data_IF_626562061701
#
_entry.id   IF_626562061701
#
_cell.length_a   1.000
_cell.length_b   1.000
_cell.length_c   1.000
_cell.angle_alpha   90.00
_cell.angle_beta   90.00
_cell.angle_gamma   90.00
#
_symmetry.space_group_name_H-M   'P 1'
#
loop_
_entity.id
_entity.type
_entity.pdbx_description
1 polymer ?
#
# COMPACT_ATOMS: atom_id res chain seq x y z
N UNK A 1 37.20 -5.62 32.76
CA UNK A 1 37.89 -4.55 32.15
C UNK A 1 38.96 -4.93 30.69
N UNK A 2 39.16 -3.58 30.16
CA UNK A 2 39.54 -3.67 28.73
C UNK A 2 38.62 -3.90 27.65
N UNK A 3 38.96 -3.21 26.54
CA UNK A 3 39.44 -1.81 26.09
C UNK A 3 39.49 -1.27 25.35
N UNK A 4 38.73 -0.23 24.66
CA UNK A 4 39.28 0.81 23.23
C UNK A 4 40.08 0.40 21.87
N UNK A 5 39.13 0.36 21.01
CA UNK A 5 39.96 0.87 19.99
C UNK A 5 39.00 1.67 18.65
N UNK A 6 39.13 2.87 18.20
CA UNK A 6 38.38 3.90 17.61
C UNK A 6 39.72 4.79 16.47
N UNK A 7 39.19 5.44 15.87
CA UNK A 7 38.18 5.90 14.95
C UNK A 7 39.01 6.58 13.69
N UNK A 8 37.46 5.95 12.62
CA UNK A 8 37.64 6.47 11.54
C UNK A 8 36.68 6.88 10.68
N UNK A 9 36.22 8.42 10.12
CA UNK A 9 35.08 8.67 9.75
C UNK A 9 35.36 9.27 8.24
N UNK A 10 34.55 9.02 7.38
CA UNK A 10 34.37 9.69 6.07
C UNK A 10 33.11 10.69 5.78
N UNK A 11 32.88 12.08 5.76
CA UNK A 11 31.82 12.53 5.21
C UNK A 11 32.12 11.97 4.13
N UNK A 12 30.52 11.92 3.44
CA UNK A 12 30.61 11.76 1.73
C UNK A 12 29.28 12.53 1.93
N UNK A 13 29.34 13.56 1.01
CA UNK A 13 28.44 14.89 0.92
C UNK A 13 27.39 14.50 -0.01
N UNK A 14 25.80 14.75 -0.04
CA UNK A 14 24.91 14.57 -0.31
C UNK A 14 24.69 15.64 -1.31
N UNK A 15 24.83 15.42 -2.98
CA UNK A 15 24.83 16.64 -4.21
C UNK A 15 23.36 16.23 -4.77
N UNK A 16 22.23 17.22 -4.02
CA UNK A 16 21.06 17.32 -5.15
C UNK A 16 21.51 18.16 -6.11
N UNK A 17 21.27 17.17 -7.31
CA UNK A 17 20.49 18.51 -8.63
C UNK A 17 19.05 17.77 -8.89
N UNK A 18 18.43 18.60 -8.46
CA UNK A 18 16.85 19.04 -9.25
C UNK A 18 16.71 20.03 -10.15
N UNK A 19 16.57 19.71 -11.59
CA UNK A 19 16.90 20.88 -12.39
C UNK A 19 16.26 20.35 -13.59
N UNK A 20 15.14 21.13 -13.70
CA UNK A 20 14.13 21.21 -14.56
C UNK A 20 12.70 20.70 -14.23
N UNK A 21 11.43 21.06 -14.43
CA UNK A 21 11.08 22.46 -15.29
C UNK A 21 9.33 22.56 -14.92
N UNK A 22 8.34 23.06 -14.25
CA UNK A 22 8.90 24.86 -15.08
C UNK A 22 8.03 25.46 -15.67
N UNK A 23 6.84 26.24 -14.37
CA UNK A 23 5.69 26.80 -14.93
C UNK A 23 5.20 28.10 -14.16
N UNK A 24 5.77 28.86 -14.47
CA UNK A 24 5.04 30.22 -13.09
C UNK A 24 3.84 30.72 -13.55
N UNK A 25 3.03 31.11 -13.03
CA UNK A 25 1.36 32.46 -13.30
C UNK A 25 1.42 32.82 -11.80
N UNK A 26 1.58 34.10 -11.63
CA UNK A 26 1.07 35.01 -10.32
C UNK A 26 -0.22 35.75 -10.46
N UNK A 27 -1.00 36.03 -8.85
CA UNK A 27 -1.98 36.78 -8.49
C UNK A 27 -3.28 36.37 -9.28
N UNK A 28 -4.47 36.04 -8.36
CA UNK A 28 -4.40 37.85 -7.50
C UNK A 28 -6.08 36.95 -6.57
N UNK A 29 -5.98 37.67 -5.94
CA UNK A 29 -7.27 37.43 -4.96
C UNK A 29 -8.66 38.38 -5.39
N UNK A 30 -10.03 37.17 -5.35
CA UNK A 30 -11.24 38.58 -5.51
C UNK A 30 -12.23 37.22 -5.02
N UNK A 31 -12.44 37.45 -3.82
CA UNK A 31 -14.10 37.30 -3.79
C UNK A 31 -15.39 36.31 -4.18
N UNK A 32 -15.58 35.34 -3.50
CA UNK A 32 -16.07 34.04 -3.64
C UNK A 32 -17.65 33.78 -3.14
N UNK A 33 -17.98 34.63 -1.77
CA UNK A 33 -19.04 34.79 -0.90
C UNK A 33 -19.99 34.12 -1.55
N UNK A 34 -20.77 33.25 -1.57
CA UNK A 34 -22.49 32.33 -2.15
C UNK A 34 -22.72 31.36 -1.22
N UNK A 35 -22.80 31.89 -0.11
CA UNK A 35 -23.83 31.01 0.53
C UNK A 35 -24.65 29.43 0.48
N UNK A 36 -24.62 28.60 1.41
CA UNK A 36 -25.70 27.05 1.16
C UNK A 36 -25.25 26.56 2.33
N UNK A 37 -26.37 26.84 3.40
CA UNK A 37 -26.57 25.62 4.46
C UNK A 37 -26.47 24.44 4.20
N UNK A 38 -26.16 23.76 5.28
CA UNK A 38 -26.23 22.41 5.12
C UNK A 38 -27.35 21.12 5.17
N UNK A 39 -26.95 20.40 4.02
CA UNK A 39 -28.15 19.52 3.68
C UNK A 39 -27.29 18.18 4.15
N UNK A 40 -28.19 17.57 4.83
CA UNK A 40 -27.95 16.22 5.21
C UNK A 40 -28.35 15.22 4.09
N UNK A 41 -27.20 14.58 3.57
CA UNK A 41 -27.12 13.05 2.54
C UNK A 41 -26.50 12.27 2.91
N UNK A 42 -26.40 11.04 4.13
CA UNK A 42 -25.97 10.34 4.68
C UNK A 42 -26.33 9.10 3.43
N UNK A 43 -25.64 9.69 2.14
CA UNK A 43 -24.96 8.31 1.56
C UNK A 43 -23.71 7.52 1.55
N UNK A 44 -24.03 6.65 1.74
CA UNK A 44 -22.13 6.01 1.66
C UNK A 44 -22.26 5.94 0.51
N UNK A 45 -21.27 6.99 -0.06
CA UNK A 45 -20.70 7.25 -1.15
C UNK A 45 -19.50 6.06 -1.04
N UNK A 46 -20.23 4.89 -1.59
CA UNK A 46 -18.75 3.95 -2.10
C UNK A 46 -18.35 4.20 -3.50
N UNK A 47 -17.46 5.51 -3.19
CA UNK A 47 -16.18 6.00 -3.82
C UNK A 47 -15.13 4.92 -3.70
N UNK A 48 -15.67 3.86 -5.11
CA UNK A 48 -14.46 3.13 -5.06
C UNK A 48 -13.44 4.18 -6.20
N UNK A 49 -13.35 5.21 -5.61
CA UNK A 49 -11.99 5.64 -6.33
C UNK A 49 -10.90 4.76 -5.97
N UNK A 50 -10.50 4.75 -7.66
CA UNK A 50 -9.08 3.56 -7.91
C UNK A 50 -7.94 4.06 -7.77
N UNK A 51 -8.02 4.50 -6.80
CA UNK A 51 -6.57 5.02 -5.81
C UNK A 51 -6.28 3.74 -5.82
N UNK A 52 -4.80 2.79 -6.30
CA UNK A 52 -4.47 1.52 -6.49
C UNK A 52 -4.38 0.84 -5.22
N UNK A 53 -5.42 0.17 -5.61
CA UNK A 53 -6.09 -0.75 -4.15
C UNK A 53 -4.67 -1.80 -3.38
N UNK A 54 -4.18 -1.18 -2.52
CA UNK A 54 -3.32 -1.54 -1.59
C UNK A 54 -3.34 -3.34 -1.54
N UNK A 55 -2.58 -4.30 -2.22
CA UNK A 55 -2.66 -5.41 -2.06
C UNK A 55 -3.43 -6.32 -0.49
N UNK A 56 -3.16 -5.60 0.35
CA UNK A 56 -4.16 -5.69 1.49
C UNK A 56 -5.40 -5.35 1.15
N UNK A 57 -6.03 -4.77 0.45
CA UNK A 57 -7.70 -4.64 0.28
C UNK A 57 -8.14 -5.94 -0.83
N UNK A 58 -7.44 -6.58 -1.20
CA UNK A 58 -8.20 -7.55 -2.03
C UNK A 58 -8.63 -8.47 -1.27
N UNK A 59 -9.76 -9.17 -1.70
CA UNK A 59 -10.53 -10.16 -1.51
C UNK A 59 -10.16 -11.32 -1.60
N UNK A 60 -10.38 -12.40 -1.05
CA UNK A 60 -10.01 -13.61 -1.85
C UNK A 60 -10.86 -14.04 -2.88
N UNK A 61 -12.25 -13.72 -3.54
CA UNK A 61 -12.99 -13.54 -4.17
C UNK A 61 -12.54 -12.81 -5.21
N UNK A 62 -12.09 -11.71 -5.04
CA UNK A 62 -11.49 -11.06 -6.46
C UNK A 62 -9.90 -11.42 -6.67
N UNK A 63 -8.91 -12.32 -5.70
CA UNK A 63 -8.02 -12.80 -6.21
C UNK A 63 -7.78 -13.59 -6.68
N UNK A 64 -9.15 -14.73 -6.29
CA UNK A 64 -8.85 -15.95 -7.35
C UNK A 64 -9.35 -15.52 -8.66
N UNK A 65 -9.75 -14.69 -9.14
CA UNK A 65 -10.09 -14.07 -10.06
C UNK A 65 -9.03 -13.00 -11.00
N UNK A 66 -8.02 -13.35 -10.48
CA UNK A 66 -6.80 -12.57 -10.98
C UNK A 66 -6.12 -13.69 -11.62
N UNK A 67 -5.31 -13.11 -12.36
CA UNK A 67 -4.43 -14.12 -13.26
C UNK A 67 -3.08 -14.27 -12.82
N UNK A 68 -2.50 -15.38 -13.03
CA UNK A 68 -1.27 -15.53 -11.90
C UNK A 68 0.14 -14.33 -11.55
N UNK A 69 0.26 -13.33 -12.52
CA UNK A 69 1.29 -12.55 -12.48
C UNK A 69 0.67 -11.15 -11.04
N UNK A 70 -0.69 -11.20 -11.54
CA UNK A 70 -1.43 -10.34 -11.10
C UNK A 70 -1.99 -11.38 -9.38
N UNK A 71 -1.57 -12.04 -9.40
CA UNK A 71 -1.95 -12.85 -7.67
C UNK A 71 -0.54 -12.67 -6.81
N UNK A 72 0.36 -12.40 -7.78
CA UNK A 72 1.95 -12.54 -7.22
C UNK A 72 2.28 -11.55 -6.49
N UNK A 73 1.98 -10.21 -7.66
CA UNK A 73 1.50 -8.83 -7.23
C UNK A 73 1.12 -8.14 -5.78
N UNK A 74 -0.15 -8.92 -6.05
CA UNK A 74 -0.77 -8.54 -4.77
C UNK A 74 -0.45 -9.24 -3.44
N UNK A 75 0.41 -10.10 -3.47
CA UNK A 75 1.36 -10.94 -2.57
C UNK A 75 2.53 -10.08 -1.94
N UNK A 76 2.81 -10.20 -3.01
CA UNK A 76 4.29 -9.07 -3.01
C UNK A 76 3.76 -7.62 -2.39
N UNK A 77 2.65 -7.46 -2.95
CA UNK A 77 2.63 -6.07 -1.79
C UNK A 77 1.92 -5.82 -0.57
N UNK A 78 1.18 -7.60 -0.15
CA UNK A 78 0.68 -7.67 0.87
C UNK A 78 2.15 -7.77 2.16
N UNK A 79 3.06 -8.36 1.32
CA UNK A 79 4.64 -8.45 2.38
C UNK A 79 5.11 -7.38 2.40
N UNK A 80 5.12 -6.37 1.73
CA UNK A 80 5.64 -5.18 1.57
C UNK A 80 5.03 -4.43 2.45
N UNK A 81 3.39 -4.30 2.64
CA UNK A 81 2.63 -3.26 3.56
C UNK A 81 3.19 -4.09 4.99
N UNK A 82 3.38 -5.28 5.14
CA UNK A 82 3.16 -6.38 6.33
C UNK A 82 4.79 -7.06 6.81
N UNK A 83 5.79 -5.90 7.21
CA UNK A 83 7.10 -6.63 7.45
C UNK A 83 6.94 -6.90 9.07
N UNK A 84 7.54 -8.23 9.03
CA UNK A 84 7.49 -9.40 10.19
C UNK A 84 6.87 -9.81 10.52
N UNK A 85 5.81 -9.80 9.19
CA UNK A 85 4.47 -11.35 9.36
C UNK A 85 5.18 -12.86 8.90
N UNK A 86 4.63 -14.04 9.00
CA UNK A 86 4.91 -14.98 8.85
C UNK A 86 5.86 -15.20 7.53
N UNK A 87 5.80 -14.83 6.33
CA UNK A 87 6.04 -15.47 5.05
C UNK A 87 7.17 -14.16 4.80
N UNK A 88 8.07 -13.41 5.60
CA UNK A 88 8.80 -12.37 4.98
C UNK A 88 9.88 -13.22 4.51
N UNK A 89 10.33 -12.42 3.42
CA UNK A 89 11.48 -13.19 2.84
C UNK A 89 10.90 -14.17 1.62
N UNK A 90 9.46 -15.02 1.50
CA UNK A 90 9.01 -16.16 0.99
C UNK A 90 7.74 -15.93 0.11
N UNK A 91 7.76 -15.27 -0.68
CA UNK A 91 6.58 -14.61 -1.09
C UNK A 91 5.88 -15.67 -2.40
N UNK A 92 6.88 -16.78 -2.94
CA UNK A 92 5.98 -18.18 -3.04
C UNK A 92 5.74 -18.81 -2.64
N UNK A 93 5.58 -18.70 -0.88
CA UNK A 93 4.92 -19.91 0.38
C UNK A 93 4.23 -19.12 0.26
N UNK A 94 3.70 -17.46 0.76
CA UNK A 94 2.41 -16.84 0.83
C UNK A 94 2.13 -17.22 -0.47
N UNK A 95 1.98 -17.07 -1.38
CA UNK A 95 1.45 -16.88 -2.93
C UNK A 95 0.50 -18.22 -2.68
N UNK A 96 1.23 -19.75 -2.55
CA UNK A 96 0.74 -20.99 -2.12
C UNK A 96 -0.42 -20.81 -1.24
N UNK A 97 0.02 -20.45 0.17
CA UNK A 97 -0.86 -20.33 0.92
C UNK A 97 -2.61 -19.33 0.67
N UNK A 98 -2.45 -18.52 0.58
CA UNK A 98 -3.55 -17.57 -0.45
C UNK A 98 -4.41 -18.11 -1.39
N UNK A 99 -3.40 -19.10 -2.41
CA UNK A 99 -4.64 -19.47 -3.22
C UNK A 99 -4.63 -20.74 -2.82
N UNK A 100 -4.73 -21.67 -2.28
CA UNK A 100 -5.10 -22.62 -0.73
C UNK A 100 -6.19 -22.47 0.31
N UNK A 101 -6.16 -20.95 0.64
CA UNK A 101 -7.12 -20.20 1.61
C UNK A 101 -8.29 -19.71 0.67
N UNK A 102 -8.12 -18.56 -0.30
CA UNK A 102 -9.08 -18.44 -1.14
C UNK A 102 -9.58 -19.29 -1.85
N UNK A 103 -9.42 -20.96 -2.33
CA UNK A 103 -10.48 -21.32 -2.62
C UNK A 103 -11.36 -21.92 -1.47
N UNK A 104 -11.38 -21.82 -0.37
CA UNK A 104 -12.38 -21.89 1.05
C UNK A 104 -14.05 -20.82 0.69
N UNK A 105 -14.83 -20.93 0.32
CA UNK A 105 -15.70 -20.39 0.32
C UNK A 105 -16.16 -19.41 1.13
N UNK A 106 -15.65 -19.42 2.67
CA UNK A 106 -16.29 -19.09 3.31
C UNK A 106 -15.33 -17.96 4.31
N UNK A 107 -14.08 -18.07 2.92
CA UNK A 107 -13.26 -17.25 2.98
C UNK A 107 -13.61 -15.78 2.03
N UNK A 108 -14.50 -15.94 0.84
CA UNK A 108 -14.40 -15.25 0.18
C UNK A 108 -14.70 -13.94 -0.04
N UNK A 109 -15.06 -13.36 0.81
CA UNK A 109 -15.40 -11.58 1.19
C UNK A 109 -14.33 -11.31 1.68
N UNK A 110 -13.22 -12.26 2.85
CA UNK A 110 -11.75 -11.65 3.68
C UNK A 110 -10.48 -11.09 2.46
N UNK A 111 -10.04 -10.20 3.00
CA UNK A 111 -9.17 -9.93 2.75
C UNK A 111 -8.34 -10.92 2.27
N UNK A 112 -7.12 -10.79 1.52
CA UNK A 112 -6.40 -12.24 1.36
C UNK A 112 -5.24 -12.27 2.24
N UNK A 113 -4.83 -10.97 3.18
CA UNK A 113 -3.80 -11.09 4.33
C UNK A 113 -4.77 -11.50 5.43
N UNK A 114 -5.92 -11.10 6.04
CA UNK A 114 -6.82 -11.55 6.79
C UNK A 114 -6.69 -13.04 6.71
N UNK A 115 -7.25 -13.93 5.04
CA UNK A 115 -7.72 -15.02 5.44
C UNK A 115 -6.36 -15.98 5.51
N UNK A 116 -5.00 -15.56 4.41
CA UNK A 116 -4.15 -16.42 4.68
C UNK A 116 -3.00 -16.19 5.84
N UNK A 117 -3.51 -15.04 6.77
CA UNK A 117 -2.46 -14.61 8.26
C UNK A 117 -1.35 -14.10 7.66
N UNK A 118 -1.30 -13.13 6.98
CA UNK A 118 0.15 -12.76 6.45
C UNK A 118 -0.25 -11.57 7.32
N UNK A 119 -0.87 -11.40 7.84
CA UNK A 119 -0.51 -9.72 9.13
C UNK A 119 0.65 -10.70 10.42
N UNK A 120 1.00 -9.54 10.94
CA UNK A 120 2.13 -10.07 11.94
C UNK A 120 0.72 -10.27 13.58
#
# INVERSE_FOLDING_TARGET
MNRISSVVATAGALTLILAGCGSADEATDASGLRKGTPASTTAPATTTSKAAASGSQVTCSEFKSLDNDAQTRVIEQILADNPGGPFEGSPNVALGTAKLVCLAPGNADKTVAEAAGMTP
#
